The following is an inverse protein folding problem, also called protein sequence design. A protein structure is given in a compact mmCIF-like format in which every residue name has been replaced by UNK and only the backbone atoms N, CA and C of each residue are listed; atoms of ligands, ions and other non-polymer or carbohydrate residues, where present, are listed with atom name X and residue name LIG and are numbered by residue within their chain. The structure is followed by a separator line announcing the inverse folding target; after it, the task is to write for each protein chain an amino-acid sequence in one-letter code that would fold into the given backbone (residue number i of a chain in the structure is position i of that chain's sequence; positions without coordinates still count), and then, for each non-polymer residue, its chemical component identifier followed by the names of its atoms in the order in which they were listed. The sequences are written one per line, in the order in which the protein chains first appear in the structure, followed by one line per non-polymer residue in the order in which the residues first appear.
data_IF_498219852005
#
_entry.id   IF_498219852005
#
_cell.length_a   1.000
_cell.length_b   1.000
_cell.length_c   1.000
_cell.angle_alpha   90.00
_cell.angle_beta   90.00
_cell.angle_gamma   90.00
#
_symmetry.space_group_name_H-M   'P 1'
#
loop_
_entity.id
_entity.type
_entity.pdbx_description
1 polymer ?
#
# COMPACT_ATOMS: atom_id res chain seq x y z
N UNK A 1 -10.38 18.35 -3.83
CA UNK A 1 -9.99 18.12 -5.46
C UNK A 1 -9.56 17.08 -5.48
N UNK A 2 -9.75 16.23 -6.76
CA UNK A 2 -9.05 14.60 -7.15
C UNK A 2 -8.36 14.60 -7.91
N UNK A 3 -6.81 14.59 -8.30
CA UNK A 3 -6.37 14.45 -9.22
C UNK A 3 -6.10 12.74 -9.59
N UNK A 4 -6.17 12.35 -10.98
CA UNK A 4 -5.83 11.59 -11.65
C UNK A 4 -4.39 11.29 -12.39
N UNK A 5 -3.50 9.79 -12.42
CA UNK A 5 -1.86 10.01 -12.96
C UNK A 5 -2.44 8.79 -13.41
N UNK A 6 -2.34 8.72 -14.69
CA UNK A 6 -2.63 7.11 -15.48
C UNK A 6 -1.44 6.40 -15.26
N UNK A 7 -0.77 5.46 -14.52
CA UNK A 7 0.22 4.80 -14.61
C UNK A 7 0.97 3.32 -15.66
N UNK A 8 0.92 3.62 -16.99
CA UNK A 8 0.97 2.72 -17.92
C UNK A 8 -0.43 1.84 -17.97
N UNK A 9 -0.55 0.86 -17.15
CA UNK A 9 -1.95 0.11 -17.16
C UNK A 9 -2.28 0.16 -16.02
N UNK A 10 -2.69 1.20 -15.16
CA UNK A 10 -3.19 1.28 -13.68
C UNK A 10 -3.43 2.79 -13.72
N UNK A 11 -4.09 3.51 -12.83
CA UNK A 11 -4.97 4.50 -12.71
C UNK A 11 -4.59 4.59 -11.00
N UNK A 12 -4.29 6.36 -10.79
CA UNK A 12 -4.03 6.64 -9.08
C UNK A 12 -5.03 7.89 -9.33
N UNK A 13 -5.74 7.73 -8.16
CA UNK A 13 -6.74 8.76 -8.13
C UNK A 13 -6.62 9.29 -6.14
N UNK A 14 -6.07 10.42 -6.11
CA UNK A 14 -5.70 11.19 -4.74
C UNK A 14 -6.98 12.12 -4.64
N UNK A 15 -7.61 11.98 -3.51
CA UNK A 15 -8.64 13.12 -3.13
C UNK A 15 -7.74 13.58 -1.86
N UNK A 16 -7.48 14.94 -1.58
CA UNK A 16 -6.86 15.54 -0.05
C UNK A 16 -6.86 17.19 -0.57
N UNK A 17 -6.62 17.74 0.52
CA UNK A 17 -6.78 19.75 -0.06
C UNK A 17 -5.22 19.80 -0.69
N UNK A 18 -5.73 20.59 -1.53
CA UNK A 18 -4.64 21.29 -2.60
C UNK A 18 -3.42 21.57 -1.96
N UNK A 19 -2.79 22.10 -0.76
CA UNK A 19 -2.21 22.06 -0.08
C UNK A 19 -1.09 20.76 0.33
N UNK A 20 -2.07 19.66 0.81
CA UNK A 20 -1.45 18.34 0.61
C UNK A 20 -0.92 17.61 -0.61
N UNK A 21 -1.81 17.65 -1.78
CA UNK A 21 -1.96 17.19 -2.92
C UNK A 21 -0.54 17.67 -3.66
N UNK A 22 0.04 18.99 -3.38
CA UNK A 22 1.11 19.85 -4.27
C UNK A 22 2.46 19.42 -3.06
N UNK A 23 2.06 18.40 -2.29
CA UNK A 23 3.44 17.71 -1.47
C UNK A 23 3.54 16.10 -1.78
N UNK A 24 2.41 15.77 -2.32
CA UNK A 24 2.14 14.47 -2.29
C UNK A 24 3.14 14.18 -4.04
N UNK A 25 4.39 13.28 -3.69
CA UNK A 25 5.19 12.74 -4.81
C UNK A 25 4.69 11.57 -5.15
N UNK A 26 4.46 11.30 -6.99
CA UNK A 26 4.33 9.79 -7.09
C UNK A 26 5.07 9.88 -8.49
N UNK A 27 5.67 8.79 -7.94
CA UNK A 27 6.96 8.28 -9.45
C UNK A 27 6.69 6.22 -9.70
N UNK A 28 6.37 6.21 -10.86
CA UNK A 28 6.56 5.18 -11.50
C UNK A 28 7.94 4.61 -11.76
N UNK A 29 8.68 3.25 -11.35
CA UNK A 29 9.73 3.25 -11.86
C UNK A 29 9.87 1.89 -12.15
N UNK A 30 10.56 1.21 -12.87
CA UNK A 30 10.44 -0.22 -13.12
C UNK A 30 9.40 -0.93 -12.57
N UNK A 31 7.90 -0.13 -13.13
CA UNK A 31 6.88 -1.61 -12.33
C UNK A 31 6.89 -1.08 -11.23
N UNK A 32 7.16 0.12 -10.07
CA UNK A 32 7.44 0.34 -9.12
C UNK A 32 6.59 1.22 -8.72
N UNK A 33 4.96 1.76 -8.22
CA UNK A 33 4.81 3.16 -7.87
C UNK A 33 5.26 3.36 -6.30
N UNK A 34 5.61 4.57 -6.51
CA UNK A 34 6.34 5.15 -5.10
C UNK A 34 5.08 6.73 -5.07
N UNK A 35 4.88 6.29 -3.78
CA UNK A 35 3.91 7.67 -2.99
C UNK A 35 4.79 7.33 -2.14
N UNK A 36 5.10 9.18 -1.85
CA UNK A 36 5.67 9.84 -0.77
C UNK A 36 5.50 11.02 -0.48
N UNK A 37 5.46 11.61 0.73
CA UNK A 37 5.03 13.04 1.13
C UNK A 37 6.38 14.06 0.98
N UNK A 38 6.66 15.37 0.18
CA UNK A 38 8.29 15.59 0.40
C UNK A 38 8.05 16.48 1.48
N UNK A 39 9.57 16.63 2.59
CA UNK A 39 9.78 17.10 3.32
C UNK A 39 9.41 18.55 3.42
N UNK A 40 9.40 18.46 5.01
CA UNK A 40 8.53 19.72 5.66
C UNK A 40 7.09 19.85 6.21
N UNK A 41 6.30 18.50 5.94
CA UNK A 41 5.09 18.34 6.20
C UNK A 41 4.27 18.99 5.91
N UNK A 42 2.84 19.26 5.97
CA UNK A 42 1.76 19.44 5.55
C UNK A 42 0.88 19.43 6.93
N UNK A 43 0.03 20.81 7.06
CA UNK A 43 -1.45 20.46 7.87
C UNK A 43 -2.49 20.30 7.33
N UNK A 44 -3.55 18.96 7.41
CA UNK A 44 -4.98 19.09 7.07
C UNK A 44 -5.93 18.68 8.26
N UNK A 45 -7.02 18.64 8.02
CA UNK A 45 -8.18 18.47 8.80
C UNK A 45 -9.06 17.27 7.90
N UNK A 46 -8.42 16.74 6.76
CA UNK A 46 -9.17 16.25 6.10
C UNK A 46 -8.44 14.53 6.28
N UNK A 47 -9.33 13.76 5.91
CA UNK A 47 -8.38 12.50 5.76
C UNK A 47 -8.04 12.49 3.47
N UNK A 48 -6.86 12.06 3.57
CA UNK A 48 -6.01 11.89 2.37
C UNK A 48 -6.37 10.41 1.92
N UNK A 49 -6.84 10.76 0.79
CA UNK A 49 -7.17 8.99 0.13
C UNK A 49 -7.24 8.81 -1.26
N UNK A 50 -6.28 8.08 -1.22
CA UNK A 50 -5.15 7.57 -2.40
C UNK A 50 -5.78 6.11 -2.56
N UNK A 51 -6.44 6.01 -3.94
CA UNK A 51 -6.67 4.87 -4.40
C UNK A 51 -5.98 4.27 -5.95
N UNK A 52 -5.14 3.34 -5.88
CA UNK A 52 -5.04 2.89 -6.72
C UNK A 52 -5.42 1.69 -6.89
N UNK A 53 -5.77 1.57 -8.96
CA UNK A 53 -6.28 0.90 -9.54
C UNK A 53 -5.21 -0.11 -10.21
N UNK A 54 -4.58 -1.68 -10.24
CA UNK A 54 -4.03 -2.13 -10.70
C UNK A 54 -4.58 -2.61 -11.98
N UNK A 55 -3.17 -3.28 -13.40
CA UNK A 55 -3.79 -3.38 -14.14
C UNK A 55 -4.93 -4.62 -14.90
N UNK A 56 -4.09 -5.40 -13.46
CA UNK A 56 -5.27 -6.71 -13.51
C UNK A 56 -5.24 -7.07 -12.39
N UNK A 57 -6.32 -8.29 -12.27
CA UNK A 57 -6.10 -9.07 -10.72
C UNK A 57 -4.93 -10.14 -10.33
N UNK A 58 -3.85 -10.05 -11.09
CA UNK A 58 -2.54 -10.87 -11.36
C UNK A 58 -1.91 -9.84 -11.14
N UNK A 59 -1.71 -8.39 -11.45
CA UNK A 59 -0.27 -7.77 -11.39
C UNK A 59 -0.08 -7.29 -9.80
N UNK A 60 -0.49 -7.44 -8.78
CA UNK A 60 0.26 -7.22 -8.02
C UNK A 60 1.52 -8.13 -7.53
N UNK A 61 2.25 -7.29 -7.02
CA UNK A 61 3.15 -8.36 -6.35
C UNK A 61 4.02 -7.95 -5.00
N UNK A 62 4.00 -6.66 -4.69
CA UNK A 62 4.20 -6.35 -3.48
C UNK A 62 3.59 -4.47 -3.31
N UNK A 63 3.11 -4.86 -2.00
CA UNK A 63 2.89 -3.71 -0.73
C UNK A 63 3.45 -3.49 -0.01
N UNK A 64 4.08 -1.75 0.04
CA UNK A 64 5.07 -1.60 1.14
C UNK A 64 4.31 -0.54 1.89
N UNK A 65 4.14 -0.22 2.76
CA UNK A 65 3.75 0.71 3.79
C UNK A 65 4.74 1.01 5.19
N UNK A 66 5.83 2.56 4.60
CA UNK A 66 6.47 2.83 5.70
C UNK A 66 5.79 4.67 6.06
N UNK A 67 5.72 4.73 7.42
CA UNK A 67 5.23 5.71 8.12
C UNK A 67 3.76 5.23 9.08
N UNK A 68 3.08 6.59 8.80
CA UNK A 68 1.75 6.44 9.21
C UNK A 68 0.83 6.14 8.07
N UNK A 69 -0.50 5.68 8.63
CA UNK A 69 -1.36 4.95 7.51
C UNK A 69 -2.00 4.04 7.38
N UNK A 70 -2.77 3.49 6.34
CA UNK A 70 -3.47 2.56 6.47
C UNK A 70 -3.30 1.93 4.64
N UNK A 71 -2.93 1.14 4.74
CA UNK A 71 -2.94 1.15 3.13
C UNK A 71 -4.30 -0.99 3.49
N UNK A 72 -5.23 -0.60 2.14
CA UNK A 72 -5.97 -1.50 2.25
C UNK A 72 -5.83 -2.55 0.65
N UNK A 73 -5.39 -3.87 0.41
CA UNK A 73 -5.67 -4.22 -0.67
C UNK A 73 -6.73 -4.98 -0.67
N UNK A 74 -8.27 -4.60 -1.40
CA UNK A 74 -9.52 -4.97 -1.89
C UNK A 74 -9.32 -6.57 -2.13
N UNK A 75 -10.80 -6.98 -2.36
CA UNK A 75 -10.90 -8.61 -3.17
C UNK A 75 -10.75 -8.46 -4.36
N UNK A 76 -10.69 -9.81 -4.88
CA UNK A 76 -10.63 -10.07 -6.40
C UNK A 76 -9.21 -9.70 -7.10
N UNK A 77 -8.06 -10.20 -6.15
CA UNK A 77 -6.96 -10.67 -6.61
C UNK A 77 -6.47 -12.45 -7.01
N UNK A 78 -5.91 -12.82 -7.76
CA UNK A 78 -5.20 -13.65 -7.72
C UNK A 78 -4.07 -13.68 -8.22
N UNK A 79 -3.15 -14.06 -6.95
CA UNK A 79 -1.84 -13.53 -6.74
C UNK A 79 -0.69 -14.91 -6.69
N UNK A 80 0.47 -15.66 -7.65
CA UNK A 80 1.20 -16.24 -7.92
C UNK A 80 1.87 -15.94 -6.46
N UNK A 81 2.11 -14.75 -6.61
CA UNK A 81 3.39 -13.85 -5.13
C UNK A 81 2.78 -13.13 -4.87
N UNK A 82 2.84 -12.78 -3.28
CA UNK A 82 2.37 -11.52 -2.80
C UNK A 82 3.87 -10.98 -1.68
N UNK A 83 4.65 -9.81 -2.19
CA UNK A 83 4.95 -9.47 -0.13
C UNK A 83 5.06 -7.96 -0.16
N UNK A 84 4.40 -8.41 1.45
CA UNK A 84 3.57 -7.57 2.07
C UNK A 84 4.92 -6.69 3.06
N UNK A 85 5.36 -5.58 3.02
CA UNK A 85 6.17 -4.91 4.15
C UNK A 85 5.89 -4.07 4.58
N UNK A 86 5.81 -4.03 6.12
CA UNK A 86 5.04 -2.87 6.80
C UNK A 86 5.76 -2.76 7.69
N UNK A 87 5.81 -1.36 8.10
CA UNK A 87 6.99 -0.76 9.31
C UNK A 87 7.07 0.89 9.52
N UNK A 88 6.75 1.23 10.21
CA UNK A 88 6.79 2.68 11.54
C UNK A 88 5.32 2.22 12.18
N UNK A 89 4.49 3.35 11.93
CA UNK A 89 3.10 3.13 13.06
C UNK A 89 1.90 3.07 11.07
N UNK A 90 2.37 2.06 10.47
CA UNK A 90 1.09 1.31 9.39
C UNK A 90 0.76 0.60 9.59
N UNK A 91 -0.94 0.34 9.20
CA UNK A 91 -1.34 -0.45 8.96
C UNK A 91 -1.59 -1.36 7.58
N UNK A 92 -1.33 -2.61 7.40
CA UNK A 92 -1.69 -3.63 6.26
C UNK A 92 -3.03 -4.47 6.22
N UNK A 93 -3.93 -4.00 5.13
CA UNK A 93 -5.26 -5.47 5.19
C UNK A 93 -4.97 -5.49 3.96
N UNK A 94 -5.00 -7.27 3.91
CA UNK A 94 -5.44 -7.67 2.15
C UNK A 94 -6.83 -8.63 2.41
N UNK A 95 -7.14 -8.25 1.70
CA UNK A 95 -8.97 -8.51 1.93
C UNK A 95 -9.59 -9.42 0.95
N UNK A 96 -9.97 -10.80 0.92
CA UNK A 96 -10.12 -11.81 0.24
C UNK A 96 -9.42 -11.98 -1.31
N UNK A 97 -8.14 -12.15 -0.83
CA UNK A 97 -7.25 -12.68 -2.24
C UNK A 97 -7.05 -14.26 -2.48
N UNK A 98 -6.86 -14.69 -3.47
CA UNK A 98 -6.05 -16.18 -3.59
C UNK A 98 -4.54 -15.66 -3.77
N UNK A 99 -3.87 -16.58 -3.12
CA UNK A 99 -2.01 -16.40 -3.15
C UNK A 99 -1.59 -17.73 -3.12
N UNK A 100 -0.84 -18.49 -3.98
CA UNK A 100 -0.21 -19.21 -3.73
C UNK A 100 1.21 -19.27 -2.50
N UNK A 101 1.72 -18.05 -2.85
CA UNK A 101 3.18 -17.99 -2.07
C UNK A 101 3.06 -16.19 -1.23
N UNK A 102 2.52 -16.14 -0.41
CA UNK A 102 3.01 -14.70 0.66
C UNK A 102 4.18 -15.11 1.92
N UNK A 103 4.19 -13.67 1.11
CA UNK A 103 5.98 -13.49 2.55
C UNK A 103 5.39 -12.12 3.21
N UNK A 104 5.22 -12.18 4.53
CA UNK A 104 5.17 -10.47 5.38
C UNK A 104 6.34 -10.72 5.93
N UNK A 105 6.27 -9.25 6.02
CA UNK A 105 7.55 -8.72 7.11
C UNK A 105 6.88 -6.98 7.86
N UNK A 106 6.63 -7.38 9.19
CA UNK A 106 5.89 -6.58 9.85
C UNK A 106 7.23 -6.08 10.37
N UNK A 107 7.77 -4.63 11.00
CA UNK A 107 8.42 -4.50 12.05
C UNK A 107 7.47 -2.59 12.70
N UNK A 108 8.51 -2.81 14.04
CA UNK A 108 8.18 -1.58 14.77
C UNK A 108 6.51 -1.54 15.21
N UNK A 109 6.04 -0.69 15.61
CA UNK A 109 4.38 -0.62 16.17
C UNK A 109 3.47 -1.04 14.60
N UNK A 110 3.66 -1.77 13.15
CA UNK A 110 3.15 -2.00 12.30
C UNK A 110 2.19 -3.40 12.47
N UNK A 111 1.07 -3.20 11.78
CA UNK A 111 -0.04 -4.24 12.03
C UNK A 111 -0.16 -4.89 10.27
N UNK A 112 -0.17 -6.06 10.25
CA UNK A 112 -0.29 -6.75 9.03
C UNK A 112 -1.69 -7.79 8.97
N UNK A 113 -2.69 -7.50 8.60
CA UNK A 113 -4.00 -8.12 8.65
C UNK A 113 -3.97 -8.75 7.42
N UNK A 114 -3.93 -10.23 6.85
CA UNK A 114 -4.43 -10.79 5.75
C UNK A 114 -5.62 -12.00 5.99
N UNK A 115 -6.49 -12.18 4.94
CA UNK A 115 -7.89 -12.24 5.22
C UNK A 115 -7.89 -13.07 3.61
N UNK A 116 -8.23 -14.59 3.21
CA UNK A 116 -7.96 -14.49 2.08
C UNK A 116 -7.62 -16.45 2.25
N UNK A 117 -7.56 -17.13 0.89
CA UNK A 117 -7.08 -18.32 0.61
C UNK A 117 -5.27 -18.29 -0.05
N UNK A 118 -4.73 -19.11 1.35
CA UNK A 118 -3.38 -18.53 1.17
C UNK A 118 -2.65 -20.21 1.25
N UNK A 119 -2.03 -20.26 -0.19
CA UNK A 119 -1.62 -21.71 -0.39
C UNK A 119 -0.19 -21.94 0.82
N UNK A 120 0.64 -21.03 0.42
CA UNK A 120 2.11 -21.00 1.55
C UNK A 120 2.28 -19.63 1.97
N UNK A 121 2.75 -19.49 3.14
CA UNK A 121 2.92 -18.25 3.60
C UNK A 121 4.65 -18.57 4.53
N UNK A 122 5.50 -17.49 4.50
CA UNK A 122 6.48 -16.86 5.32
C UNK A 122 6.26 -15.52 5.92
N UNK A 123 6.00 -15.21 7.45
CA UNK A 123 5.68 -14.29 8.35
C UNK A 123 6.92 -14.15 9.27
N UNK A 124 7.25 -12.67 9.00
CA UNK A 124 8.62 -12.21 10.19
C UNK A 124 7.87 -10.91 10.47
N UNK A 125 7.54 -11.10 12.15
CA UNK A 125 6.92 -10.04 12.53
C UNK A 125 8.84 -9.46 13.62
N UNK A 126 8.78 -8.38 13.72
CA UNK A 126 9.64 -8.10 14.45
C UNK A 126 9.72 -6.52 15.17
N UNK A 127 8.59 -6.45 16.26
CA UNK A 127 8.49 -4.98 16.91
C UNK A 127 8.72 -5.13 18.37
N UNK A 128 9.25 -4.09 18.42
CA UNK A 128 9.43 -3.87 20.35
C UNK A 128 7.96 -3.82 20.51
N UNK A 129 7.14 -4.70 21.47
CA UNK A 129 6.30 -4.43 22.18
C UNK A 129 6.31 -3.39 23.53
N UNK A 130 5.46 -2.82 23.32
CA UNK A 130 5.55 -1.66 24.80
C UNK A 130 4.22 -2.09 25.33
#
# INVERSE_FOLDING_TARGET
MQIWQLLGNGSLALAADAAVISRVNVSVTRGVLSISIAPGGFATSRTIRCTLTTANASSLRSVQSFGAGTVVVGPGFQLERLQVVASGASSTHVLGPTIEALNVSAAGSSSVVVNGTINSAQIRAEGTAK
#
